data_IF_688545024399
#
_entry.id   IF_688545024399
#
_cell.length_a   1.000
_cell.length_b   1.000
_cell.length_c   1.000
_cell.angle_alpha   90.00
_cell.angle_beta   90.00
_cell.angle_gamma   90.00
#
_symmetry.space_group_name_H-M   'P 1'
#
loop_
_entity.id
_entity.type
_entity.pdbx_description
1 polymer ?
#
# COMPACT_ATOMS: atom_id res chain seq x y z
N UNK A 1 -8.87 19.06 36.71
CA UNK A 1 -8.05 19.13 35.14
C UNK A 1 -8.02 17.64 34.65
N UNK A 2 -8.63 17.83 33.26
CA UNK A 2 -8.77 16.23 32.78
C UNK A 2 -7.39 15.93 31.39
N UNK A 3 -6.24 15.14 31.78
CA UNK A 3 -5.81 14.54 30.86
C UNK A 3 -6.14 14.29 29.39
N UNK A 4 -6.84 15.34 28.46
CA UNK A 4 -7.07 15.06 27.18
C UNK A 4 -5.45 13.72 26.67
N UNK A 5 -5.57 12.54 26.75
CA UNK A 5 -4.92 11.27 26.09
C UNK A 5 -5.21 11.19 24.75
N UNK A 6 -5.05 12.17 23.92
CA UNK A 6 -5.05 12.32 22.84
C UNK A 6 -4.42 11.03 21.88
N UNK A 7 -4.98 10.27 21.50
CA UNK A 7 -5.13 9.20 20.59
C UNK A 7 -5.18 9.68 19.46
N UNK A 8 -3.83 9.54 18.20
CA UNK A 8 -3.66 10.11 17.08
C UNK A 8 -4.21 9.28 16.07
N UNK A 9 -5.21 9.58 15.40
CA UNK A 9 -5.44 9.08 14.11
C UNK A 9 -5.60 9.76 12.61
N UNK A 10 -5.39 8.88 11.46
CA UNK A 10 -5.62 9.73 10.51
C UNK A 10 -6.67 9.97 9.83
N UNK A 11 -6.93 10.96 9.64
CA UNK A 11 -8.02 11.44 9.20
C UNK A 11 -8.11 12.08 7.64
N UNK A 12 -7.71 10.82 6.53
CA UNK A 12 -8.29 11.27 5.53
C UNK A 12 -9.51 12.29 5.09
N UNK A 13 -8.60 13.46 4.48
CA UNK A 13 -9.87 13.94 4.26
C UNK A 13 -10.30 14.26 3.18
N UNK A 14 -12.27 14.31 2.82
CA UNK A 14 -13.22 14.04 2.02
C UNK A 14 -12.94 14.89 0.71
N UNK A 15 -12.66 14.44 -0.45
CA UNK A 15 -12.61 15.01 -1.30
C UNK A 15 -13.75 14.38 -2.49
N UNK A 16 -14.87 15.39 -3.16
CA UNK A 16 -16.07 14.91 -3.96
C UNK A 16 -15.56 15.39 -5.52
N UNK A 17 -15.29 14.66 -6.45
CA UNK A 17 -14.95 15.05 -7.61
C UNK A 17 -16.54 15.77 -8.43
N UNK A 18 -16.57 16.72 -8.93
CA UNK A 18 -17.43 17.20 -9.97
C UNK A 18 -18.17 15.94 -11.23
N UNK A 19 -18.98 16.04 -12.07
CA UNK A 19 -19.05 14.69 -12.72
C UNK A 19 -18.50 14.85 -14.47
N UNK A 20 -18.03 14.19 -15.22
CA UNK A 20 -17.83 13.82 -16.35
C UNK A 20 -18.86 13.53 -17.01
N UNK A 21 -19.59 13.96 -18.46
CA UNK A 21 -20.84 13.96 -18.94
C UNK A 21 -20.56 12.91 -20.32
N UNK A 22 -21.82 12.51 -20.06
CA UNK A 22 -22.19 10.94 -20.99
C UNK A 22 -22.18 10.81 -21.94
N UNK A 23 -21.98 9.67 -22.39
CA UNK A 23 -22.67 9.02 -23.86
C UNK A 23 -23.12 7.94 -23.39
N UNK A 24 -24.04 7.90 -24.41
CA UNK A 24 -25.57 6.86 -24.17
C UNK A 24 -25.43 5.47 -24.76
N UNK A 25 -25.19 4.72 -24.42
CA UNK A 25 -25.65 3.49 -25.09
C UNK A 25 -26.11 2.52 -24.26
N UNK A 26 -27.72 2.42 -24.98
CA UNK A 26 -28.81 1.89 -24.10
C UNK A 26 -29.04 0.15 -23.69
N UNK A 27 -27.97 -0.42 -22.93
CA UNK A 27 -28.10 -1.63 -22.24
C UNK A 27 -27.94 -1.72 -20.29
N UNK A 28 -27.53 -0.45 -20.08
CA UNK A 28 -26.55 -0.33 -18.41
C UNK A 28 -28.40 -0.27 -17.83
N UNK A 29 -29.19 0.15 -18.34
CA UNK A 29 -30.33 0.84 -17.30
C UNK A 29 -30.81 -0.25 -16.10
N UNK A 30 -30.61 -1.38 -15.89
CA UNK A 30 -30.40 -2.44 -14.73
C UNK A 30 -29.46 -2.45 -13.95
N UNK A 31 -28.19 -2.21 -14.36
CA UNK A 31 -26.77 -1.78 -13.91
C UNK A 31 -26.70 -0.65 -13.24
N UNK A 32 -27.25 0.29 -13.36
CA UNK A 32 -27.57 1.99 -12.93
C UNK A 32 -28.57 1.56 -11.94
N UNK A 33 -28.90 1.11 -11.09
CA UNK A 33 -30.02 0.84 -10.21
C UNK A 33 -29.22 0.57 -8.67
N UNK A 34 -28.32 -0.02 -8.72
CA UNK A 34 -27.38 -0.11 -7.59
C UNK A 34 -26.81 1.10 -8.02
N UNK A 35 -27.22 2.15 -6.69
CA UNK A 35 -26.72 3.67 -6.81
C UNK A 35 -25.30 3.81 -6.35
N UNK A 36 -24.74 4.15 -7.70
CA UNK A 36 -23.79 5.21 -7.86
C UNK A 36 -23.24 5.65 -6.58
N UNK A 37 -22.77 5.11 -5.42
CA UNK A 37 -22.17 5.98 -4.37
C UNK A 37 -21.05 6.63 -5.30
N UNK A 38 -20.46 7.68 -5.26
CA UNK A 38 -19.00 7.71 -5.92
C UNK A 38 -17.96 7.17 -4.83
N UNK A 39 -17.23 6.49 -5.87
CA UNK A 39 -15.89 6.07 -5.09
C UNK A 39 -15.46 6.56 -5.02
N UNK A 40 -14.69 6.58 -3.44
CA UNK A 40 -14.11 7.25 -2.21
C UNK A 40 -12.48 7.05 -2.73
N UNK A 41 -11.90 7.86 -2.95
CA UNK A 41 -10.29 7.61 -2.52
C UNK A 41 -10.03 8.57 -1.76
N UNK A 42 -8.69 8.45 -1.01
CA UNK A 42 -8.01 8.68 0.41
C UNK A 42 -6.56 9.02 -0.43
N UNK A 43 -6.47 9.73 0.42
CA UNK A 43 -4.79 10.72 0.45
C UNK A 43 -3.87 9.51 1.62
N UNK A 44 -2.99 9.05 0.39
CA UNK A 44 -2.08 7.76 1.46
C UNK A 44 -0.71 8.57 0.91
N UNK A 45 0.41 8.45 2.27
CA UNK A 45 1.62 8.63 2.56
C UNK A 45 2.79 8.04 1.44
N UNK A 46 2.44 6.60 1.43
CA UNK A 46 3.19 5.62 0.78
C UNK A 46 4.38 5.25 1.10
N UNK A 47 4.88 5.59 2.29
CA UNK A 47 6.12 5.33 2.66
C UNK A 47 5.89 5.00 4.12
N UNK A 48 4.97 4.11 4.40
CA UNK A 48 4.49 3.87 5.52
C UNK A 48 6.17 3.28 6.61
N UNK A 49 7.17 3.46 6.20
CA UNK A 49 8.25 2.63 7.12
C UNK A 49 8.95 3.60 7.43
N UNK A 50 9.78 3.75 8.28
CA UNK A 50 11.17 4.51 8.82
C UNK A 50 10.71 5.83 9.27
N UNK A 51 11.69 6.81 9.59
CA UNK A 51 11.54 7.87 10.46
C UNK A 51 10.90 9.17 9.80
N UNK A 52 9.97 9.06 9.36
CA UNK A 52 8.93 9.49 8.69
C UNK A 52 8.04 10.34 10.14
N UNK A 53 7.89 9.34 11.01
CA UNK A 53 7.27 9.43 12.19
C UNK A 53 7.72 10.10 13.13
N UNK A 54 7.07 11.52 13.86
CA UNK A 54 7.59 12.50 14.33
C UNK A 54 6.92 12.19 15.63
N UNK A 55 7.71 11.44 17.53
CA UNK A 55 7.36 11.73 18.68
C UNK A 55 7.23 12.13 19.65
N UNK A 56 6.81 12.29 20.25
CA UNK A 56 7.11 12.98 21.85
C UNK A 56 8.04 12.36 22.96
N UNK A 57 8.30 12.82 23.96
CA UNK A 57 9.58 11.78 25.07
C UNK A 57 8.42 10.49 25.24
N UNK A 58 7.29 10.15 25.29
CA UNK A 58 6.67 8.95 25.51
C UNK A 58 6.49 8.40 24.59
N UNK A 59 7.00 8.75 23.53
CA UNK A 59 6.93 7.94 21.80
C UNK A 59 5.37 7.45 21.79
N UNK A 60 4.77 8.93 21.82
CA UNK A 60 3.24 9.26 21.17
C UNK A 60 3.59 9.48 19.57
N UNK A 61 2.88 9.22 18.78
CA UNK A 61 3.29 9.63 17.47
C UNK A 61 2.56 11.08 17.40
N UNK A 62 3.58 12.64 17.36
CA UNK A 62 2.67 13.71 16.96
C UNK A 62 2.51 14.16 15.94
N UNK A 63 3.00 13.77 14.50
CA UNK A 63 3.19 14.27 13.62
C UNK A 63 3.58 12.91 12.60
N UNK A 64 3.44 13.45 10.86
CA UNK A 64 3.96 12.56 9.88
C UNK A 64 4.41 13.33 9.25
N UNK A 65 5.72 13.33 8.46
CA UNK A 65 6.38 14.47 7.47
C UNK A 65 6.77 13.68 6.24
N UNK A 66 7.17 14.16 5.09
CA UNK A 66 7.77 13.76 3.88
C UNK A 66 6.76 13.26 2.99
N UNK A 67 5.36 13.75 2.64
CA UNK A 67 4.50 13.94 2.03
C UNK A 67 4.61 13.75 0.55
N UNK A 68 5.83 14.13 0.43
CA UNK A 68 6.27 14.59 -1.25
C UNK A 68 5.79 13.86 -2.35
N UNK A 69 5.47 12.62 -1.75
CA UNK A 69 5.20 11.40 -2.67
C UNK A 69 3.68 10.43 -2.96
N UNK A 70 2.73 11.80 -1.86
CA UNK A 70 2.03 10.96 -1.00
C UNK A 70 0.88 11.09 -3.02
N UNK A 71 -0.05 10.36 -2.72
CA UNK A 71 -1.17 9.70 -3.77
C UNK A 71 -2.54 9.56 -2.95
N UNK A 72 -3.36 9.55 -4.35
CA UNK A 72 -4.82 9.68 -4.12
C UNK A 72 -5.31 7.82 -3.95
N UNK A 73 -5.74 7.03 -3.86
CA UNK A 73 -5.88 5.74 -3.75
C UNK A 73 -7.14 5.11 -3.04
N UNK A 74 -7.49 3.96 -3.74
CA UNK A 74 -8.84 3.29 -3.08
C UNK A 74 -8.74 3.03 -2.15
N UNK A 75 -9.87 2.78 -1.42
CA UNK A 75 -10.11 2.30 0.15
C UNK A 75 -8.92 1.25 0.78
N UNK A 76 -8.98 0.12 -0.21
CA UNK A 76 -8.48 -1.17 -0.08
C UNK A 76 -6.53 -0.71 0.01
N UNK A 77 -5.95 -0.13 -0.80
CA UNK A 77 -4.93 0.35 -0.61
C UNK A 77 -4.64 1.39 0.41
N UNK A 78 -5.36 2.30 0.66
CA UNK A 78 -5.58 3.05 1.94
C UNK A 78 -5.89 2.83 3.54
N UNK A 79 -6.42 1.27 3.65
CA UNK A 79 -6.30 0.94 4.90
C UNK A 79 -6.70 -0.54 4.84
N UNK A 80 -5.63 -1.04 3.79
CA UNK A 80 -5.31 -2.64 3.37
C UNK A 80 -4.32 -2.76 4.92
N UNK A 81 -3.65 -4.18 4.26
CA UNK A 81 -2.46 -4.77 4.89
C UNK A 81 -1.65 -3.36 4.48
N UNK A 82 -0.57 -3.41 5.64
CA UNK A 82 0.87 -2.11 5.50
C UNK A 82 2.19 -2.75 6.20
N UNK A 83 3.18 -2.56 6.14
CA UNK A 83 4.42 -2.43 6.71
C UNK A 83 4.28 -2.31 7.95
N UNK A 84 3.38 -1.79 8.76
CA UNK A 84 3.04 -1.27 10.06
C UNK A 84 2.77 -2.14 10.60
N UNK A 85 1.87 -3.11 10.33
CA UNK A 85 0.93 -4.32 10.71
C UNK A 85 1.45 -5.57 10.20
N UNK A 86 2.11 -5.74 9.13
CA UNK A 86 3.08 -6.67 8.79
C UNK A 86 4.23 -7.84 10.39
N UNK A 87 3.95 -9.01 10.13
CA UNK A 87 4.61 -9.76 11.27
C UNK A 87 6.36 -9.56 10.30
N UNK A 88 6.97 -9.11 11.29
CA UNK A 88 8.20 -8.98 10.08
C UNK A 88 9.04 -10.57 10.08
N UNK A 89 9.08 -11.16 10.52
CA UNK A 89 9.48 -12.25 11.12
C UNK A 89 9.04 -13.12 9.60
N UNK A 90 7.42 -13.03 9.83
CA UNK A 90 6.95 -14.17 9.01
C UNK A 90 7.49 -13.86 7.62
N UNK A 91 7.42 -12.24 7.35
CA UNK A 91 7.54 -11.54 6.31
C UNK A 91 8.87 -12.11 5.78
N UNK A 92 10.37 -11.66 6.51
CA UNK A 92 11.00 -11.95 5.88
C UNK A 92 11.41 -13.40 5.96
N UNK A 93 10.60 -14.44 6.35
CA UNK A 93 10.43 -15.72 5.93
C UNK A 93 9.50 -16.11 4.41
N UNK A 94 8.75 -15.54 3.67
CA UNK A 94 8.74 -15.83 2.67
C UNK A 94 6.98 -16.25 3.26
N UNK A 95 6.72 -16.19 4.41
CA UNK A 95 5.20 -15.99 4.76
C UNK A 95 4.48 -14.69 4.40
N UNK A 96 3.36 -14.45 3.83
CA UNK A 96 2.87 -13.43 3.58
C UNK A 96 1.00 -13.27 3.64
N UNK A 97 0.39 -13.94 4.88
CA UNK A 97 -0.65 -13.88 5.23
C UNK A 97 -0.85 -13.02 6.15
N UNK A 98 -2.26 -12.63 6.58
CA UNK A 98 -2.84 -11.70 7.41
C UNK A 98 -1.90 -11.64 8.61
N UNK A 99 -1.76 -10.94 9.19
CA UNK A 99 -0.81 -10.91 10.94
C UNK A 99 -2.03 -10.49 11.73
N UNK A 100 -1.84 -10.90 13.10
CA UNK A 100 -2.48 -10.27 14.47
C UNK A 100 -3.01 -9.23 14.27
N UNK A 101 -2.02 -7.95 14.01
CA UNK A 101 -2.17 -6.29 13.79
C UNK A 101 -2.96 -6.02 12.50
N UNK A 102 -3.05 -6.44 11.52
CA UNK A 102 -3.85 -6.50 10.32
C UNK A 102 -5.59 -6.58 10.94
N UNK A 103 -5.53 -7.62 11.88
CA UNK A 103 -7.00 -8.01 12.23
C UNK A 103 -7.32 -6.70 13.30
N UNK A 104 -6.55 -6.59 14.51
CA UNK A 104 -6.52 -5.44 14.99
C UNK A 104 -7.00 -4.11 14.45
N UNK A 105 -6.42 -3.88 13.61
CA UNK A 105 -6.52 -2.86 12.90
C UNK A 105 -7.89 -2.80 11.85
N UNK A 106 -8.28 -3.58 11.71
CA UNK A 106 -9.45 -3.71 11.31
C UNK A 106 -10.75 -3.24 12.32
N UNK A 107 -10.87 -4.06 13.21
CA UNK A 107 -11.60 -4.17 14.20
C UNK A 107 -11.90 -2.61 14.73
N UNK A 108 -10.43 -1.80 14.73
CA UNK A 108 -10.91 -0.45 15.55
C UNK A 108 -11.25 0.74 14.25
N UNK A 109 -11.09 -0.03 12.78
CA UNK A 109 -11.71 0.71 11.72
C UNK A 109 -13.28 0.60 11.75
N UNK A 110 -13.80 -0.26 11.92
CA UNK A 110 -14.58 -1.06 11.95
C UNK A 110 -15.84 0.03 13.10
N UNK A 111 -14.96 -0.29 14.66
CA UNK A 111 -15.43 0.77 15.99
C UNK A 111 -15.42 2.59 15.15
N UNK A 112 -14.54 2.72 14.30
CA UNK A 112 -14.60 4.52 13.93
C UNK A 112 -15.53 4.30 12.88
N UNK A 113 -16.42 3.47 12.45
CA UNK A 113 -17.29 3.59 11.59
C UNK A 113 -16.63 3.94 10.14
N UNK A 114 -15.69 3.11 9.96
CA UNK A 114 -15.45 2.72 8.19
C UNK A 114 -15.95 1.61 7.76
N UNK A 115 -16.92 1.76 6.95
CA UNK A 115 -17.82 0.89 6.50
C UNK A 115 -17.37 0.23 4.53
N UNK A 116 -17.55 -0.83 4.76
CA UNK A 116 -17.29 -1.31 3.75
C UNK A 116 -15.46 -2.28 4.02
N UNK A 117 -15.08 -2.75 4.42
CA UNK A 117 -14.30 -3.80 5.29
C UNK A 117 -14.34 -5.34 4.65
N UNK A 118 -15.45 -6.02 4.23
CA UNK A 118 -15.21 -7.04 3.27
C UNK A 118 -14.39 -6.70 2.32
N UNK A 119 -13.31 -7.04 1.95
CA UNK A 119 -12.19 -6.73 0.90
C UNK A 119 -11.09 -5.86 1.02
N UNK A 120 -11.57 -5.18 1.98
CA UNK A 120 -10.05 -4.10 2.24
C UNK A 120 -8.54 -5.12 2.48
N UNK A 121 -8.75 -6.34 3.39
CA UNK A 121 -7.76 -7.50 4.03
C UNK A 121 -7.99 -8.53 3.09
N UNK A 122 -8.26 -8.20 1.84
CA UNK A 122 -8.06 -9.97 0.91
C UNK A 122 -6.44 -9.97 1.14
N UNK A 123 -6.04 -10.90 0.77
CA UNK A 123 -4.53 -11.27 0.70
C UNK A 123 -3.78 -10.50 -0.49
N UNK A 124 -2.91 -9.50 0.01
CA UNK A 124 -2.33 -8.84 -0.81
C UNK A 124 -0.94 -9.49 -0.41
N UNK A 125 -0.84 -10.42 -1.00
CA UNK A 125 0.19 -11.22 -0.86
C UNK A 125 1.67 -10.60 -1.95
N UNK A 126 0.99 -10.67 -3.23
CA UNK A 126 2.13 -9.81 -3.96
C UNK A 126 2.42 -8.43 -3.28
N UNK A 127 1.80 -7.61 -2.55
CA UNK A 127 1.86 -6.45 -1.75
C UNK A 127 3.24 -6.36 -0.90
N UNK A 128 3.04 -7.41 -0.25
CA UNK A 128 3.32 -8.30 0.93
C UNK A 128 5.00 -8.77 0.69
N UNK A 129 4.95 -9.73 -0.39
CA UNK A 129 6.16 -9.73 -0.95
C UNK A 129 6.80 -8.62 -1.61
N UNK A 130 6.46 -7.96 -2.05
CA UNK A 130 6.82 -6.74 -2.54
C UNK A 130 7.78 -5.72 -1.40
N UNK A 131 7.10 -5.77 0.12
CA UNK A 131 8.11 -5.51 1.28
C UNK A 131 8.99 -6.26 1.72
N UNK A 132 8.65 -7.71 1.76
CA UNK A 132 10.06 -8.59 1.99
C UNK A 132 11.33 -8.09 1.03
N UNK A 133 11.04 -8.18 0.28
CA UNK A 133 12.00 -7.49 -1.33
C UNK A 133 12.70 -6.01 -1.01
N UNK A 134 14.44 -5.81 -0.66
CA UNK A 134 14.70 -5.51 -0.58
C UNK A 134 15.55 -4.63 0.93
N UNK A 135 14.71 -5.97 1.72
CA UNK A 135 15.30 -5.70 3.32
C UNK A 135 16.43 -7.31 3.32
N UNK A 136 16.92 -7.37 1.90
CA UNK A 136 18.20 -8.52 2.42
C UNK A 136 19.57 -7.45 2.66
N UNK A 137 20.43 -7.90 3.55
CA UNK A 137 21.68 -7.35 3.87
C UNK A 137 22.78 -7.87 2.96
N UNK A 138 22.53 -8.57 2.19
CA UNK A 138 23.02 -9.00 0.76
C UNK A 138 22.57 -9.02 -0.43
N UNK A 139 23.04 -8.77 -1.14
CA UNK A 139 22.72 -8.77 -3.01
C UNK A 139 21.96 -10.00 -3.05
N UNK A 140 23.01 -11.73 -2.97
CA UNK A 140 22.99 -12.50 -3.19
C UNK A 140 21.62 -13.12 -2.58
N UNK A 141 21.00 -12.82 -1.52
CA UNK A 141 20.04 -12.96 -1.20
C UNK A 141 18.69 -12.57 -1.80
N UNK A 142 18.90 -11.27 -2.80
CA UNK A 142 17.77 -10.96 -3.50
C UNK A 142 17.93 -11.53 -4.55
N UNK A 143 18.90 -11.81 -4.92
CA UNK A 143 19.23 -12.53 -6.45
C UNK A 143 18.14 -13.90 -6.67
N UNK A 144 17.92 -14.55 -6.43
CA UNK A 144 16.13 -15.50 -6.51
C UNK A 144 15.10 -14.21 -6.88
N UNK A 145 15.13 -13.82 -6.31
CA UNK A 145 13.67 -13.02 -6.46
C UNK A 145 13.99 -11.83 -7.65
N UNK A 146 15.25 -11.13 -7.91
CA UNK A 146 15.44 -10.65 -9.32
C UNK A 146 15.10 -11.58 -10.06
N UNK A 147 15.61 -12.55 -10.09
CA UNK A 147 15.22 -13.25 -11.14
C UNK A 147 13.81 -13.92 -11.28
N UNK A 148 12.87 -13.99 -10.46
CA UNK A 148 11.43 -14.57 -10.79
C UNK A 148 10.80 -13.34 -11.29
N UNK A 149 11.46 -11.95 -10.70
CA UNK A 149 10.51 -10.48 -11.47
C UNK A 149 10.98 -10.52 -12.74
N UNK A 150 12.08 -10.75 -13.37
CA UNK A 150 12.20 -10.68 -15.00
C UNK A 150 11.36 -11.78 -15.89
N UNK A 151 11.82 -12.88 -14.88
CA UNK A 151 10.66 -13.80 -15.65
C UNK A 151 9.16 -13.49 -15.56
N UNK A 152 8.40 -13.00 -14.76
CA UNK A 152 7.23 -12.52 -14.55
C UNK A 152 6.88 -11.46 -15.78
N UNK A 153 8.18 -10.83 -15.92
CA UNK A 153 7.88 -9.49 -17.45
C UNK A 153 8.29 -10.49 -18.67
N UNK A 154 8.31 -11.53 -18.74
CA UNK A 154 8.89 -12.38 -19.98
C UNK A 154 10.22 -12.18 -20.06
N UNK A 155 11.15 -11.66 -19.57
CA UNK A 155 12.43 -11.88 -19.97
C UNK A 155 13.37 -13.11 -19.03
N UNK A 156 14.11 -13.35 -20.82
CA UNK A 156 14.36 -15.12 -20.71
C UNK A 156 15.83 -15.07 -19.89
N UNK A 157 16.67 -14.21 -19.67
CA UNK A 157 18.08 -13.77 -19.18
C UNK A 157 17.98 -14.00 -17.83
N UNK A 158 19.27 -14.44 -17.20
CA UNK A 158 19.57 -14.08 -16.13
C UNK A 158 19.80 -12.86 -15.63
N UNK A 159 19.43 -12.52 -14.42
CA UNK A 159 19.72 -10.99 -13.67
C UNK A 159 20.92 -10.48 -14.08
N UNK A 160 22.20 -11.40 -14.09
CA UNK A 160 23.45 -10.62 -14.42
C UNK A 160 23.61 -10.36 -16.04
N UNK A 161 22.97 -11.13 -17.04
CA UNK A 161 22.89 -10.69 -18.34
C UNK A 161 22.25 -9.95 -18.36
N UNK A 162 21.10 -9.64 -17.64
CA UNK A 162 19.88 -8.58 -18.32
C UNK A 162 20.71 -7.49 -17.35
N UNK A 163 20.93 -7.57 -16.22
CA UNK A 163 21.79 -6.08 -16.00
C UNK A 163 22.76 -5.14 -16.87
N UNK A 164 24.31 -5.83 -17.30
CA UNK A 164 24.89 -6.09 -17.72
C UNK A 164 24.16 -5.11 -19.69
N UNK A 165 23.38 -5.99 -19.91
CA UNK A 165 22.35 -5.20 -21.37
C UNK A 165 21.70 -3.99 -21.18
N UNK A 166 20.79 -3.94 -19.82
CA UNK A 166 20.32 -2.84 -19.40
C UNK A 166 21.20 -1.20 -18.79
N UNK A 167 22.42 -1.95 -18.21
CA UNK A 167 23.46 -0.83 -18.21
C UNK A 167 24.13 -0.09 -19.61
N UNK A 168 24.22 -1.12 -20.41
CA UNK A 168 24.52 -0.97 -21.78
C UNK A 168 23.72 -0.25 -22.79
N UNK A 169 22.62 -0.29 -22.35
CA UNK A 169 21.69 0.54 -23.20
C UNK A 169 21.33 1.83 -22.53
N UNK A 170 21.67 1.96 -21.26
CA UNK A 170 21.45 3.32 -20.85
C UNK A 170 22.66 4.48 -21.36
N UNK A 171 23.80 3.61 -21.57
CA UNK A 171 25.30 4.22 -22.05
C UNK A 171 24.79 4.97 -23.49
N UNK A 172 23.81 4.05 -24.19
CA UNK A 172 24.25 4.18 -26.01
C UNK A 172 23.09 5.13 -25.93
N UNK A 173 21.97 6.19 -24.96
CA UNK A 173 21.20 6.64 -24.89
C UNK A 173 21.13 7.80 -24.14
N UNK A 174 22.64 8.09 -23.40
CA UNK A 174 22.79 9.81 -22.80
C UNK A 174 23.76 9.98 -23.81
#
# INVERSE_FOLDING_TARGET
>A
MEELRGTVYIVAGRLVRPPLGERKGKSLERLAREKQKPEKFYLNHVDNKGDHFLVDEQLNIIGIIDWQIARIVPINEAFGPSIVTVNMKDLCSGKFSLSPDDIALVDVLQKRGLPGLPGIMDDEEVRRDFWGLANELKWEDALPLANVLLKTFGVREAWSQWKENALKMKLMNA
#
